data_IF_967156633690
#
_entry.id   IF_967156633690
#
_cell.length_a   1.000
_cell.length_b   1.000
_cell.length_c   1.000
_cell.angle_alpha   90.00
_cell.angle_beta   90.00
_cell.angle_gamma   90.00
#
_symmetry.space_group_name_H-M   'P 1'
#
loop_
_entity.id
_entity.type
_entity.pdbx_description
1 polymer ?
#
# COMPACT_ATOMS: atom_id res chain seq x y z
N UNK A 1 31.50 -5.46 -30.42
CA UNK A 1 32.68 -5.19 -31.17
C UNK A 1 33.53 -4.39 -31.19
N UNK A 2 34.83 -4.31 -30.69
CA UNK A 2 35.30 -3.15 -30.26
C UNK A 2 35.34 -2.08 -30.00
N UNK A 3 35.87 -2.10 -29.00
CA UNK A 3 36.63 -0.60 -27.36
C UNK A 3 38.03 -1.28 -27.53
N UNK A 4 38.98 -0.25 -27.90
CA UNK A 4 40.10 -0.78 -28.08
C UNK A 4 41.20 0.54 -27.46
N UNK A 5 41.57 0.04 -25.91
CA UNK A 5 42.44 1.30 -25.66
C UNK A 5 43.61 1.18 -25.57
N UNK A 6 44.58 2.36 -25.44
CA UNK A 6 45.70 2.48 -26.29
C UNK A 6 46.45 2.20 -24.54
N UNK A 7 47.09 1.21 -24.64
CA UNK A 7 48.19 1.06 -23.43
C UNK A 7 49.26 2.12 -23.61
N UNK A 8 49.68 2.83 -22.35
CA UNK A 8 50.79 3.71 -22.26
C UNK A 8 50.85 3.37 -20.51
N UNK A 9 52.33 2.95 -20.37
CA UNK A 9 52.35 2.47 -19.79
C UNK A 9 52.82 3.05 -18.32
N UNK A 10 52.72 2.70 -17.00
CA UNK A 10 53.80 3.22 -15.99
C UNK A 10 53.01 3.42 -14.52
N UNK A 11 52.80 2.98 -13.34
CA UNK A 11 52.21 3.50 -11.93
C UNK A 11 51.96 2.39 -11.65
N UNK A 12 52.28 1.49 -10.49
CA UNK A 12 52.00 0.39 -9.79
C UNK A 12 51.11 1.03 -8.41
N UNK A 13 49.69 0.62 -8.92
CA UNK A 13 49.19 0.90 -7.48
C UNK A 13 48.38 -0.62 -7.79
N UNK A 14 48.37 -1.43 -7.06
CA UNK A 14 47.47 -3.38 -7.06
C UNK A 14 46.13 -2.64 -6.72
N UNK A 15 45.06 -2.28 -7.26
CA UNK A 15 43.56 -2.91 -7.06
C UNK A 15 42.99 -3.54 -7.56
N UNK A 16 42.72 -4.80 -6.90
CA UNK A 16 42.20 -6.16 -7.69
C UNK A 16 40.84 -5.89 -8.39
N UNK A 17 40.43 -6.05 -9.29
CA UNK A 17 39.17 -6.20 -9.68
C UNK A 17 37.52 -6.40 -8.74
N UNK A 18 36.33 -6.08 -8.34
CA UNK A 18 35.59 -6.17 -8.69
C UNK A 18 34.43 -5.66 -9.41
N UNK A 19 34.07 -5.79 -10.17
CA UNK A 19 32.35 -5.58 -10.57
C UNK A 19 31.47 -4.75 -10.05
N UNK A 20 30.83 -3.96 -11.05
CA UNK A 20 29.93 -3.02 -10.76
C UNK A 20 28.94 -2.41 -12.08
N UNK A 21 28.77 -3.49 -12.62
CA UNK A 21 27.61 -2.57 -13.67
C UNK A 21 25.97 -1.86 -12.81
N UNK A 22 25.84 -1.45 -14.00
CA UNK A 22 24.45 -1.01 -13.70
C UNK A 22 24.43 -0.12 -12.41
N UNK A 23 24.22 1.17 -12.92
CA UNK A 23 23.26 2.50 -12.65
C UNK A 23 21.95 1.98 -12.69
N UNK A 24 21.43 1.47 -11.69
CA UNK A 24 19.78 1.23 -11.31
C UNK A 24 19.51 2.57 -10.68
N UNK A 25 18.13 2.92 -10.81
CA UNK A 25 18.07 4.03 -9.64
C UNK A 25 18.09 3.57 -7.98
N UNK A 26 18.63 2.89 -7.35
CA UNK A 26 18.70 2.74 -6.45
C UNK A 26 18.34 4.17 -5.59
N UNK A 27 17.23 5.05 -5.81
CA UNK A 27 16.70 5.67 -4.86
C UNK A 27 15.85 5.15 -3.76
N UNK A 28 15.98 4.86 -2.43
CA UNK A 28 15.37 4.72 -1.42
C UNK A 28 13.90 4.60 -2.17
N UNK A 29 13.30 3.15 -2.35
CA UNK A 29 11.83 3.45 -2.62
C UNK A 29 11.32 4.09 -1.20
N UNK A 30 10.86 5.71 -1.68
CA UNK A 30 9.95 6.32 -0.85
C UNK A 30 8.97 5.70 -0.60
N UNK A 31 8.37 4.94 0.51
CA UNK A 31 7.39 4.99 0.88
C UNK A 31 5.85 6.09 0.51
N UNK A 32 5.70 6.65 -0.38
CA UNK A 32 4.86 7.29 -0.96
C UNK A 32 3.71 6.98 0.38
N UNK A 33 3.38 8.46 1.49
CA UNK A 33 1.92 7.71 1.77
C UNK A 33 0.93 7.93 0.88
N UNK A 34 0.29 7.02 0.16
CA UNK A 34 -0.61 6.78 -0.46
C UNK A 34 -1.65 6.94 0.33
N UNK A 35 -1.68 5.51 1.42
CA UNK A 35 -2.53 5.65 2.05
C UNK A 35 -2.82 6.48 3.78
N UNK A 36 -3.17 7.60 3.01
CA UNK A 36 -3.02 8.97 4.06
C UNK A 36 -4.43 9.13 4.38
N UNK A 37 -4.79 9.91 5.32
CA UNK A 37 -5.82 10.71 5.38
C UNK A 37 -6.45 11.69 5.03
N UNK A 38 -7.42 12.06 4.02
CA UNK A 38 -8.04 13.42 3.39
C UNK A 38 -9.04 14.05 3.54
N UNK A 39 -9.33 15.22 3.07
CA UNK A 39 -10.84 15.84 3.17
C UNK A 39 -11.25 15.83 1.75
N UNK A 40 -10.02 15.86 0.83
CA UNK A 40 -10.39 16.24 -0.73
C UNK A 40 -9.25 15.25 -1.46
N UNK A 41 -9.35 15.11 -2.86
CA UNK A 41 -8.39 14.33 -3.41
C UNK A 41 -7.17 15.08 -3.56
N UNK A 42 -7.51 16.46 -3.63
CA UNK A 42 -6.30 17.31 -3.48
C UNK A 42 -4.98 17.37 -2.17
N UNK A 43 -5.39 16.65 -0.80
CA UNK A 43 -4.77 16.41 -0.07
C UNK A 43 -3.90 15.52 -0.27
N UNK A 44 -4.09 14.64 -1.55
CA UNK A 44 -3.65 13.45 -1.76
C UNK A 44 -2.10 13.42 -2.38
N UNK A 45 -1.08 12.39 -2.35
CA UNK A 45 -0.02 12.35 -3.13
C UNK A 45 -0.58 12.16 -4.21
N UNK A 46 0.02 12.73 -5.20
CA UNK A 46 -0.32 12.41 -6.99
C UNK A 46 -0.41 10.97 -7.15
N UNK A 47 -0.41 10.29 -6.52
CA UNK A 47 -0.07 8.92 -7.24
C UNK A 47 -1.61 8.40 -6.04
N UNK A 48 -1.95 8.49 -5.61
CA UNK A 48 -3.41 8.70 -4.76
C UNK A 48 -4.76 9.86 -5.66
N UNK A 49 -5.20 8.94 -6.51
CA UNK A 49 -6.37 9.43 -7.53
C UNK A 49 -7.67 9.63 -6.81
N UNK A 50 -8.15 9.14 -5.65
CA UNK A 50 -8.86 9.00 -4.47
C UNK A 50 -8.94 9.69 -3.39
N UNK A 51 -9.87 10.22 -2.81
CA UNK A 51 -10.32 10.63 -1.35
C UNK A 51 -11.80 10.01 -1.23
N UNK A 52 -11.44 8.40 -0.81
CA UNK A 52 -12.65 7.59 -0.49
C UNK A 52 -12.83 7.85 0.53
N UNK A 53 -14.73 8.12 1.26
CA UNK A 53 -15.28 8.06 2.55
C UNK A 53 -15.40 6.50 2.60
N UNK A 54 -14.99 6.05 3.70
CA UNK A 54 -15.46 5.21 4.33
C UNK A 54 -15.92 4.90 5.55
N UNK A 55 -17.02 4.08 5.62
CA UNK A 55 -17.94 3.86 6.98
C UNK A 55 -18.05 2.56 7.51
N UNK A 56 -17.22 2.33 8.79
CA UNK A 56 -17.08 0.72 9.69
C UNK A 56 -18.09 0.62 10.77
N UNK A 57 -18.49 0.05 10.62
CA UNK A 57 -19.51 -0.22 12.58
C UNK A 57 -18.34 -1.56 13.48
N UNK A 58 -18.06 -0.51 14.38
CA UNK A 58 -17.32 -1.59 15.24
C UNK A 58 -17.65 -1.44 16.51
N UNK A 59 -17.86 -1.87 17.63
CA UNK A 59 -18.13 -1.91 18.66
C UNK A 59 -19.25 -1.15 19.21
N UNK A 60 -20.75 -1.17 18.34
CA UNK A 60 -21.64 -0.64 18.13
C UNK A 60 -21.57 0.92 18.12
N UNK A 61 -20.51 1.41 17.39
CA UNK A 61 -20.18 3.34 16.80
C UNK A 61 -19.96 2.92 15.51
N UNK A 62 -20.07 3.92 14.83
CA UNK A 62 -20.00 4.10 13.54
C UNK A 62 -18.74 4.79 13.11
N UNK A 63 -17.93 4.57 12.74
CA UNK A 63 -16.48 5.40 12.41
C UNK A 63 -16.67 5.65 10.97
N UNK A 64 -16.32 6.87 10.69
CA UNK A 64 -16.34 7.39 9.50
C UNK A 64 -15.07 8.41 9.54
N UNK A 65 -14.28 8.11 8.39
CA UNK A 65 -12.97 8.87 7.82
C UNK A 65 -12.74 8.51 6.42
N UNK A 66 -12.16 9.74 5.58
CA UNK A 66 -11.29 9.61 3.66
C UNK A 66 -10.38 9.10 4.23
N UNK A 67 -9.63 8.21 3.25
CA UNK A 67 -8.32 7.67 2.68
C UNK A 67 -7.75 8.32 1.68
N UNK A 68 -6.84 8.40 1.74
CA UNK A 68 -6.07 8.54 -0.06
C UNK A 68 -6.07 6.96 -0.97
N UNK A 69 -6.68 6.97 -1.86
CA UNK A 69 -6.18 6.03 -2.63
C UNK A 69 -6.67 5.60 -4.16
N UNK A 70 -6.20 4.73 -4.88
CA UNK A 70 -6.61 4.96 -6.05
C UNK A 70 -7.49 3.61 -6.37
N UNK A 71 -7.69 3.16 -7.67
CA UNK A 71 -8.39 1.98 -8.01
C UNK A 71 -7.38 0.86 -8.48
N UNK A 72 -7.94 -0.06 -7.81
CA UNK A 72 -7.55 -1.24 -9.02
C UNK A 72 -7.70 -2.39 -9.45
N UNK A 73 -6.90 -3.51 -10.44
CA UNK A 73 -8.14 -4.65 -11.15
C UNK A 73 -7.99 -5.76 -10.33
N UNK A 74 -6.90 -5.76 -9.69
CA UNK A 74 -6.27 -7.44 -9.79
C UNK A 74 -6.41 -7.40 -8.40
N UNK A 75 -7.76 -7.75 -7.49
CA UNK A 75 -8.32 -8.24 -6.21
C UNK A 75 -7.52 -9.41 -5.26
N UNK A 76 -7.09 -9.00 -3.98
CA UNK A 76 -6.96 -9.86 -3.51
C UNK A 76 -5.66 -8.88 -2.23
N UNK A 77 -5.46 -10.01 -1.03
CA UNK A 77 -4.53 -9.75 -0.29
C UNK A 77 -3.24 -8.83 -0.43
N UNK A 78 -3.12 -9.03 -1.65
CA UNK A 78 -1.68 -8.12 -2.07
C UNK A 78 -1.87 -8.22 -3.74
N UNK A 79 -2.01 -6.85 -4.06
CA UNK A 79 -2.53 -6.63 -4.92
C UNK A 79 -1.17 -5.85 -5.87
N UNK A 80 -0.31 -6.22 -7.01
CA UNK A 80 0.58 -6.02 -7.87
C UNK A 80 0.37 -3.77 -8.21
N UNK A 81 -1.11 -4.05 -8.53
CA UNK A 81 -1.56 -2.76 -8.84
C UNK A 81 -1.72 -1.59 -7.77
N UNK A 82 -1.61 -1.98 -6.12
CA UNK A 82 -1.87 -1.07 -5.02
C UNK A 82 -0.08 -0.89 -4.33
N UNK A 83 0.02 0.14 -4.81
CA UNK A 83 1.38 1.05 -3.52
C UNK A 83 1.59 0.66 -2.59
N UNK A 84 2.81 0.33 -1.80
CA UNK A 84 3.54 -0.42 -0.63
C UNK A 84 2.68 0.78 0.06
N UNK A 85 2.23 0.02 1.59
CA UNK A 85 1.84 0.58 2.55
C UNK A 85 2.94 0.88 3.77
N UNK A 86 2.84 1.32 4.71
CA UNK A 86 4.27 1.89 5.72
C UNK A 86 4.52 0.38 5.99
N UNK A 87 3.98 -0.58 6.37
CA UNK A 87 4.68 -1.78 6.80
C UNK A 87 5.86 -2.45 5.89
N UNK A 88 5.80 -1.87 4.99
CA UNK A 88 6.38 -2.20 3.74
C UNK A 88 5.95 -3.46 2.52
N UNK A 89 4.54 -4.01 2.51
CA UNK A 89 3.79 -4.89 1.80
C UNK A 89 3.28 -4.30 1.09
N UNK A 90 2.81 -4.35 -0.49
CA UNK A 90 1.64 -4.13 -1.64
C UNK A 90 0.46 -4.10 -0.96
N UNK A 91 0.23 -3.02 -1.07
CA UNK A 91 -1.21 -2.77 -1.00
C UNK A 91 -2.48 -4.02 -0.84
N UNK A 92 -3.69 -3.85 -0.78
CA UNK A 92 -4.50 -5.27 -1.06
C UNK A 92 -5.62 -4.53 -1.90
N UNK A 93 -6.24 -4.98 -2.99
CA UNK A 93 -7.27 -4.13 -3.45
C UNK A 93 -8.30 -5.31 -3.81
N UNK A 94 -9.54 -4.30 -2.96
CA UNK A 94 -11.08 -4.99 -1.93
C UNK A 94 -11.85 -4.28 -2.62
N UNK A 95 -13.03 -4.15 -3.16
CA UNK A 95 -14.19 -3.52 -3.25
C UNK A 95 -14.50 -2.28 -1.71
N UNK A 96 -14.40 -1.27 -2.24
CA UNK A 96 -14.90 -0.12 -1.26
C UNK A 96 -15.87 -0.31 -0.04
N UNK A 97 -17.20 -0.69 -0.44
CA UNK A 97 -18.03 -1.31 0.14
C UNK A 97 -17.77 -2.60 1.22
N UNK A 98 -16.58 -2.87 1.48
CA UNK A 98 -16.06 -4.06 2.13
C UNK A 98 -15.72 -3.19 3.57
N UNK A 99 -15.05 -1.81 3.33
CA UNK A 99 -15.06 -1.05 4.58
C UNK A 99 -16.29 -0.36 4.76
N UNK A 100 -17.74 -0.33 4.16
CA UNK A 100 -18.89 0.76 3.93
C UNK A 100 -18.79 1.72 3.36
N UNK A 101 -17.73 1.82 2.18
CA UNK A 101 -17.85 2.76 0.58
C UNK A 101 -19.29 2.62 0.47
N UNK A 102 -19.22 3.60 -0.78
CA UNK A 102 -20.78 3.52 -1.56
C UNK A 102 -20.88 2.59 -2.42
N UNK A 103 -20.26 1.97 -3.05
CA UNK A 103 -19.97 1.29 -4.27
C UNK A 103 -18.97 0.06 -4.13
N UNK A 104 -19.14 -1.37 -5.07
CA UNK A 104 -18.26 -2.35 -4.85
C UNK A 104 -17.04 -1.86 -6.10
N UNK A 105 -16.75 -0.25 -6.22
CA UNK A 105 -15.45 -0.21 -6.72
C UNK A 105 -13.80 -0.74 -6.13
N UNK A 106 -13.26 -1.44 -6.58
CA UNK A 106 -11.85 -1.65 -6.34
C UNK A 106 -11.11 -0.66 -6.28
N UNK A 107 -10.93 -0.77 -4.93
CA UNK A 107 -9.94 -0.05 -4.37
C UNK A 107 -8.55 -0.19 -3.60
N UNK A 108 -7.36 0.50 -3.41
CA UNK A 108 -6.18 -0.28 -2.56
C UNK A 108 -6.23 0.47 -1.10
N UNK A 109 -6.24 -0.42 -0.59
CA UNK A 109 -6.51 -0.81 1.38
C UNK A 109 -4.85 -0.93 1.88
N UNK A 110 -4.93 -0.13 2.56
CA UNK A 110 -3.51 -0.46 3.24
C UNK A 110 -3.52 -1.51 4.21
N UNK A 111 -3.12 -2.98 3.47
CA UNK A 111 -2.83 -3.83 4.55
C UNK A 111 -2.33 -3.88 6.12
N UNK A 112 -2.69 -4.61 7.23
CA UNK A 112 -2.10 -4.25 8.83
C UNK A 112 -2.12 -5.33 9.13
N UNK A 113 -1.27 -5.94 10.27
CA UNK A 113 -1.37 -6.82 11.21
C UNK A 113 -1.95 -6.43 12.44
N UNK A 114 -1.77 -5.46 12.90
CA UNK A 114 -1.83 -4.47 14.51
C UNK A 114 -2.60 -3.36 14.21
N UNK A 115 -3.06 -2.62 14.80
CA UNK A 115 -3.80 -1.42 14.95
C UNK A 115 -2.55 -0.31 14.82
N UNK A 116 -1.24 -0.45 15.50
CA UNK A 116 -0.51 0.70 14.81
C UNK A 116 0.19 0.65 13.83
N UNK A 117 0.40 -0.28 13.06
CA UNK A 117 0.36 -0.15 11.49
C UNK A 117 0.19 0.71 10.68
N UNK A 118 -1.31 1.42 10.92
CA UNK A 118 -2.73 2.03 10.56
C UNK A 118 -2.08 3.86 10.75
N UNK A 119 -2.39 4.22 9.73
CA UNK A 119 -2.36 5.45 10.14
C UNK A 119 -3.56 6.08 11.35
N UNK A 120 -2.93 7.59 11.84
CA UNK A 120 -4.16 8.21 12.94
C UNK A 120 -5.45 8.07 12.36
N UNK A 121 -6.62 7.56 13.25
CA UNK A 121 -7.67 7.09 12.83
C UNK A 121 -8.38 6.74 11.75
N UNK A 122 -7.17 5.83 11.55
CA UNK A 122 -7.41 3.92 11.27
C UNK A 122 -6.84 3.04 12.14
N UNK A 123 -7.33 2.09 11.62
CA UNK A 123 -7.13 0.39 13.00
C UNK A 123 -7.31 -0.66 12.04
N UNK A 124 -6.79 -1.78 12.05
CA UNK A 124 -6.75 -2.66 11.65
C UNK A 124 -7.96 -3.98 12.17
N UNK A 125 -8.22 -3.96 11.04
CA UNK A 125 -9.71 -4.77 10.76
C UNK A 125 -9.25 -6.40 10.33
N UNK A 126 -9.58 -7.22 11.11
CA UNK A 126 -9.99 -8.32 9.62
C UNK A 126 -10.95 -8.35 8.92
N UNK A 127 -10.93 -9.97 8.43
CA UNK A 127 -12.28 -10.26 7.45
C UNK A 127 -13.29 -10.57 8.37
N UNK A 128 -12.95 -11.09 9.42
CA UNK A 128 -14.50 -11.53 10.64
C UNK A 128 -14.75 -10.36 11.27
N UNK A 129 -14.02 -9.08 11.08
CA UNK A 129 -14.74 -7.77 11.71
C UNK A 129 -15.83 -6.77 11.04
N UNK A 130 -14.88 -6.70 9.60
CA UNK A 130 -15.25 -6.47 8.47
C UNK A 130 -16.57 -6.88 7.68
N UNK A 131 -16.77 -8.27 7.56
CA UNK A 131 -18.07 -9.05 6.87
C UNK A 131 -18.92 -9.74 8.29
N UNK A 132 -18.34 -10.21 9.48
CA UNK A 132 -19.26 -10.87 10.08
C UNK A 132 -18.05 -12.19 10.12
N UNK A 133 -18.36 -12.96 11.26
CA UNK A 133 -17.72 -14.20 11.44
C UNK A 133 -18.84 -15.43 10.66
N UNK A 134 -20.23 -14.73 10.42
CA UNK A 134 -21.00 -15.95 9.44
C UNK A 134 -21.62 -15.36 8.24
N UNK A 135 -20.93 -14.71 7.54
CA UNK A 135 -20.75 -14.33 6.70
C UNK A 135 -20.91 -15.28 5.50
N UNK A 136 -21.75 -15.59 4.43
CA UNK A 136 -21.27 -16.53 3.84
C UNK A 136 -20.35 -16.37 2.80
N UNK A 137 -19.91 -15.56 2.39
CA UNK A 137 -18.47 -15.20 1.71
C UNK A 137 -18.43 -13.29 2.32
N UNK A 138 -16.94 -13.41 2.29
CA UNK A 138 -16.11 -11.99 2.79
C UNK A 138 -15.55 -12.07 1.55
N UNK A 139 -15.67 -10.34 1.19
CA UNK A 139 -14.63 -10.00 0.07
C UNK A 139 -13.38 -10.12 0.16
N UNK A 140 -13.01 -9.84 1.60
CA UNK A 140 -11.42 -9.97 2.03
C UNK A 140 -11.11 -11.43 2.35
N UNK A 141 -9.97 -12.16 2.16
CA UNK A 141 -9.30 -13.14 1.94
C UNK A 141 -9.43 -13.52 4.10
N UNK A 142 -9.78 -14.34 4.50
CA UNK A 142 -9.71 -15.09 5.68
C UNK A 142 -9.10 -14.98 6.73
N UNK A 143 -7.58 -14.37 5.91
CA UNK A 143 -6.54 -14.02 7.11
C UNK A 143 -5.71 -12.93 6.92
N UNK A 144 -6.21 -12.15 6.47
CA UNK A 144 -6.28 -10.62 5.77
C UNK A 144 -6.94 -9.74 6.94
N UNK A 145 -5.83 -8.55 7.04
CA UNK A 145 -6.30 -6.95 7.41
C UNK A 145 -6.63 -6.28 6.85
N UNK A 146 -7.15 -4.56 6.75
CA UNK A 146 -6.92 -3.74 5.88
C UNK A 146 -6.84 -2.94 7.26
N UNK A 147 -6.58 -1.22 7.02
CA UNK A 147 -6.45 -0.26 7.59
C UNK A 147 -8.28 0.41 7.55
N UNK A 148 -9.13 0.43 8.51
CA UNK A 148 -10.68 1.30 8.31
C UNK A 148 -10.21 2.28 8.80
N UNK A 149 -11.41 2.67 8.84
CA UNK A 149 -11.73 4.22 10.09
C UNK A 149 -11.97 3.72 11.00
N UNK A 150 -11.62 4.34 12.23
CA UNK A 150 -11.77 3.70 13.80
C UNK A 150 -10.56 4.38 14.64
N UNK A 151 -11.08 3.78 16.01
CA UNK A 151 -10.00 4.48 16.99
C UNK A 151 -8.51 3.68 17.10
N UNK A 152 -7.93 4.38 17.27
CA UNK A 152 -6.15 3.23 17.13
C UNK A 152 -6.14 3.95 18.59
#
# INVERSE_FOLDING_TARGET
MLCRPLMLILGALTFSALLGCSSGPSGPEFLLPVYDACYTVDDCVPAATLCEELTVEFGGELWSNAICTLTCETEGAISPDCPRAFIGRFGSCYPSSVAGGIDDTLICFEPCNFDEDCQAGFRCLYAEDLCGIDAPSCAIDENDAICVPGPN
#
